data_IF_680323063491
#
_entry.id   IF_680323063491
#
_cell.length_a   1.000
_cell.length_b   1.000
_cell.length_c   1.000
_cell.angle_alpha   90.00
_cell.angle_beta   90.00
_cell.angle_gamma   90.00
#
_symmetry.space_group_name_H-M   'P 1'
#
loop_
_entity.id
_entity.type
_entity.pdbx_description
1 polymer ?
#
# COMPACT_ATOMS: atom_id res chain seq x y z
N UNK A 1 6.42 -30.67 42.76
CA UNK A 1 5.70 -31.34 41.43
C UNK A 1 5.05 -30.34 40.98
N UNK A 2 4.68 -29.22 40.56
CA UNK A 2 4.16 -27.88 39.42
C UNK A 2 4.58 -27.80 38.42
N UNK A 3 3.75 -29.00 37.33
CA UNK A 3 3.32 -28.66 36.14
C UNK A 3 2.77 -27.59 35.65
N UNK A 4 3.40 -26.81 35.31
CA UNK A 4 2.84 -25.74 34.13
C UNK A 4 2.28 -26.23 32.88
N UNK A 5 1.60 -26.95 32.50
CA UNK A 5 0.86 -27.40 31.12
C UNK A 5 1.01 -26.00 30.58
N UNK A 6 2.17 -25.47 29.81
CA UNK A 6 1.67 -24.06 28.71
C UNK A 6 1.00 -24.57 27.69
N UNK A 7 -0.42 -24.61 27.84
CA UNK A 7 -1.37 -24.25 26.78
C UNK A 7 -0.78 -23.83 25.93
N UNK A 8 -0.12 -24.19 24.94
CA UNK A 8 -0.29 -23.29 23.65
C UNK A 8 -1.26 -22.84 22.52
N UNK A 9 -1.58 -22.00 23.13
CA UNK A 9 -2.77 -21.61 22.30
C UNK A 9 -2.14 -21.14 21.27
N UNK A 10 -3.44 -22.36 20.19
CA UNK A 10 -3.56 -22.15 18.90
C UNK A 10 -5.03 -21.36 18.71
N UNK A 11 -4.90 -20.74 17.18
CA UNK A 11 -5.67 -20.48 16.76
C UNK A 11 -5.94 -21.18 15.43
N UNK A 12 -7.21 -21.59 15.48
CA UNK A 12 -8.24 -22.70 15.46
C UNK A 12 -8.31 -22.17 13.75
N UNK A 13 -8.12 -20.74 13.34
CA UNK A 13 -8.83 -20.34 11.88
C UNK A 13 -7.58 -19.99 11.25
N UNK A 14 -6.10 -19.95 11.63
CA UNK A 14 -4.71 -19.47 10.83
C UNK A 14 -3.66 -20.26 11.30
N UNK A 15 -4.15 -21.64 12.36
CA UNK A 15 -3.13 -22.50 12.83
C UNK A 15 -1.92 -21.96 13.98
N UNK A 16 -1.96 -20.67 13.52
CA UNK A 16 -0.41 -20.43 14.37
C UNK A 16 -0.93 -20.12 16.01
N UNK A 17 0.90 -20.40 16.56
CA UNK A 17 0.56 -20.43 18.13
C UNK A 17 0.93 -18.45 18.43
N UNK A 18 -0.17 -18.79 19.73
CA UNK A 18 0.12 -17.33 20.24
C UNK A 18 -0.72 -16.52 20.43
N UNK A 19 -1.65 -16.87 19.88
CA UNK A 19 -3.24 -15.92 19.91
C UNK A 19 -4.69 -17.14 19.72
N UNK A 20 -5.68 -16.52 20.61
CA UNK A 20 -6.89 -17.12 20.44
C UNK A 20 -8.28 -16.90 19.57
N UNK A 21 -8.58 -17.53 18.24
CA UNK A 21 -9.33 -16.75 17.07
C UNK A 21 -9.81 -15.68 17.10
N UNK A 22 -10.59 -14.95 18.23
CA UNK A 22 -11.36 -14.19 18.64
C UNK A 22 -10.14 -12.55 18.24
N UNK A 23 -8.74 -13.08 18.70
CA UNK A 23 -7.69 -12.23 18.21
C UNK A 23 -6.80 -12.17 17.30
N UNK A 24 -7.30 -13.19 16.42
CA UNK A 24 -6.88 -13.68 14.86
C UNK A 24 -7.12 -12.50 14.41
N UNK A 25 -6.45 -11.98 13.44
CA UNK A 25 -6.58 -10.40 12.67
C UNK A 25 -6.71 -10.93 11.13
N UNK A 26 -6.44 -12.15 10.94
CA UNK A 26 -7.28 -12.40 9.84
C UNK A 26 -8.94 -13.06 9.69
N UNK A 27 -8.95 -13.57 10.67
CA UNK A 27 -10.32 -14.01 11.43
C UNK A 27 -11.44 -12.68 10.91
N UNK A 28 -10.74 -12.01 12.09
CA UNK A 28 -11.84 -10.12 12.75
C UNK A 28 -11.55 -9.71 10.90
N UNK A 29 -10.60 -9.67 10.04
CA UNK A 29 -10.22 -9.04 8.62
C UNK A 29 -11.85 -9.85 7.71
N UNK A 30 -12.00 -11.33 7.97
CA UNK A 30 -12.85 -12.00 7.56
C UNK A 30 -14.47 -11.80 8.01
N UNK A 31 -14.21 -11.63 9.36
CA UNK A 31 -15.93 -11.40 10.10
C UNK A 31 -16.25 -10.08 9.85
N UNK A 32 -15.25 -9.26 9.12
CA UNK A 32 -15.93 -7.55 9.51
C UNK A 32 -15.79 -7.13 7.90
N UNK A 33 -15.32 -7.89 7.18
CA UNK A 33 -15.23 -7.43 5.48
C UNK A 33 -16.67 -7.06 4.69
N UNK A 34 -17.45 -6.88 5.43
CA UNK A 34 -18.86 -6.45 4.98
C UNK A 34 -19.28 -5.14 5.74
N UNK A 35 -18.88 -4.95 6.34
CA UNK A 35 -18.83 -3.66 7.12
C UNK A 35 -18.50 -2.43 7.66
N UNK A 36 -17.49 -2.16 6.69
CA UNK A 36 -16.87 -1.18 6.64
C UNK A 36 -17.14 0.08 5.27
N UNK A 37 -17.82 0.35 4.91
CA UNK A 37 -18.23 1.39 4.39
C UNK A 37 -19.48 2.63 4.75
N UNK A 38 -19.24 3.02 6.09
CA UNK A 38 -20.08 3.79 6.50
C UNK A 38 -19.49 4.99 7.49
N UNK A 39 -18.89 5.72 6.67
CA UNK A 39 -18.98 7.25 7.60
C UNK A 39 -17.50 7.25 8.70
N UNK A 40 -16.64 8.54 8.64
CA UNK A 40 -16.94 9.77 9.54
C UNK A 40 -16.36 10.72 8.68
N UNK A 41 -17.07 11.30 8.21
CA UNK A 41 -17.73 12.48 7.43
C UNK A 41 -16.38 13.41 8.41
N UNK A 42 -15.43 14.65 7.66
CA UNK A 42 -16.14 15.82 8.33
C UNK A 42 -16.73 17.22 7.66
N UNK A 43 -17.54 17.69 7.70
CA UNK A 43 -18.81 18.79 7.50
C UNK A 43 -18.62 19.65 7.30
N UNK A 44 -18.15 20.99 6.36
CA UNK A 44 -18.59 21.77 6.84
C UNK A 44 -19.31 22.49 5.18
N UNK A 45 -20.48 22.46 5.62
CA UNK A 45 -21.52 23.85 4.82
C UNK A 45 -21.67 24.03 4.23
N UNK A 46 -22.69 24.26 3.38
CA UNK A 46 -23.84 25.32 2.69
C UNK A 46 -23.60 26.18 1.96
N UNK A 47 -24.20 25.77 0.58
CA UNK A 47 -25.35 26.97 -0.22
C UNK A 47 -24.77 28.04 -0.17
N UNK A 48 -24.89 28.56 -1.71
CA UNK A 48 -25.29 30.17 -2.57
C UNK A 48 -25.22 30.09 -3.95
N UNK A 49 -25.94 29.37 -4.67
CA UNK A 49 -25.96 29.72 -6.08
C UNK A 49 -25.91 31.31 -6.70
N UNK A 50 -26.39 31.91 -8.13
CA UNK A 50 -25.55 31.41 -8.76
C UNK A 50 -24.69 33.34 -9.78
N UNK A 51 -24.03 33.56 -10.31
CA UNK A 51 -23.26 34.23 -11.17
C UNK A 51 -22.26 34.24 -11.84
N UNK A 52 -22.80 34.37 -13.06
CA UNK A 52 -22.01 34.70 -14.50
C UNK A 52 -20.61 34.90 -14.81
N UNK A 53 -20.57 34.32 -15.56
CA UNK A 53 -19.00 34.24 -17.05
C UNK A 53 -18.00 35.47 -16.47
N UNK A 54 -17.06 35.58 -17.11
CA UNK A 54 -16.43 34.12 -18.33
C UNK A 54 -14.93 33.74 -17.50
N UNK A 55 -14.37 32.12 -17.75
CA UNK A 55 -13.04 32.04 -18.06
C UNK A 55 -11.66 32.25 -17.33
N UNK A 56 -11.19 31.36 -17.71
CA UNK A 56 -9.45 30.78 -17.55
C UNK A 56 -8.86 30.85 -16.13
N UNK A 57 -9.05 29.80 -15.53
CA UNK A 57 -8.05 29.35 -14.80
C UNK A 57 -7.74 27.65 -14.91
N UNK A 58 -6.57 27.38 -15.96
CA UNK A 58 -6.17 25.89 -15.59
C UNK A 58 -5.94 25.50 -14.53
N UNK A 59 -6.72 25.11 -13.75
CA UNK A 59 -7.16 24.13 -12.73
C UNK A 59 -6.42 22.70 -13.48
N UNK A 60 -4.70 22.62 -12.88
CA UNK A 60 -4.05 21.41 -13.13
C UNK A 60 -4.10 21.18 -11.73
N UNK A 61 -5.33 19.98 -11.60
CA UNK A 61 -5.60 19.59 -10.39
C UNK A 61 -4.51 18.73 -10.29
N UNK A 62 -3.50 19.07 -9.17
CA UNK A 62 -2.21 17.59 -8.92
C UNK A 62 -2.88 16.57 -8.61
N UNK A 63 -2.75 15.81 -9.41
CA UNK A 63 -3.40 14.27 -9.66
C UNK A 63 -2.16 13.45 -8.03
N UNK A 64 -2.96 13.37 -6.80
CA UNK A 64 -2.04 12.39 -5.85
C UNK A 64 -2.63 10.98 -5.70
N UNK A 65 -1.47 10.25 -6.34
CA UNK A 65 -1.71 9.05 -6.38
C UNK A 65 -1.52 8.39 -4.72
N UNK A 66 -1.85 7.02 -4.84
CA UNK A 66 -2.26 5.98 -3.32
C UNK A 66 -1.52 5.10 -3.19
N UNK A 67 -0.21 4.66 -3.10
CA UNK A 67 0.68 3.52 -3.05
C UNK A 67 -0.20 2.37 -1.62
N UNK A 68 -1.86 2.54 -1.10
CA UNK A 68 -2.50 1.99 0.03
C UNK A 68 -1.45 1.96 0.80
N UNK A 69 -1.23 0.24 1.22
CA UNK A 69 -0.17 0.12 2.36
C UNK A 69 1.29 0.02 2.34
N UNK A 70 1.91 0.60 1.30
CA UNK A 70 3.01 0.56 0.98
C UNK A 70 3.64 1.99 2.08
N UNK A 71 4.98 1.63 2.51
CA UNK A 71 6.18 2.21 3.31
C UNK A 71 7.36 2.22 2.80
N UNK A 72 7.84 3.34 3.10
CA UNK A 72 9.65 3.28 2.93
C UNK A 72 9.90 2.52 4.21
N UNK A 73 10.79 1.38 3.04
CA UNK A 73 11.77 0.01 3.87
C UNK A 73 13.23 1.33 4.13
N UNK A 74 13.69 1.75 5.40
CA UNK A 74 15.00 2.39 5.25
C UNK A 74 15.75 1.23 5.28
N UNK A 75 17.00 1.45 4.26
CA UNK A 75 17.91 0.35 4.19
C UNK A 75 19.07 0.70 5.22
N UNK A 76 19.24 0.63 6.22
CA UNK A 76 20.17 0.82 7.10
C UNK A 76 21.31 -0.17 6.86
N UNK A 77 22.49 -0.18 6.86
CA UNK A 77 23.44 -1.48 6.73
C UNK A 77 23.68 -2.40 7.38
N UNK A 78 23.18 -1.54 8.62
CA UNK A 78 23.67 -2.36 9.70
C UNK A 78 21.96 -2.90 10.42
N UNK A 79 21.13 -2.84 9.48
CA UNK A 79 20.07 -3.51 10.02
C UNK A 79 19.88 -4.85 9.94
N UNK A 80 19.52 -6.17 11.08
CA UNK A 80 19.77 -7.40 10.85
C UNK A 80 18.45 -8.28 9.70
N UNK A 81 17.68 -7.13 9.60
CA UNK A 81 16.33 -7.75 9.12
C UNK A 81 16.78 -7.25 7.44
N UNK A 82 17.19 -6.20 7.25
CA UNK A 82 18.13 -6.03 5.66
C UNK A 82 18.19 -6.82 4.43
N UNK A 83 18.49 -8.62 4.54
CA UNK A 83 19.12 -9.63 4.05
C UNK A 83 18.09 -9.50 3.19
N UNK A 84 16.89 -10.24 3.51
CA UNK A 84 15.57 -10.08 2.95
C UNK A 84 15.25 -9.54 1.64
N UNK A 85 15.76 -8.25 1.60
CA UNK A 85 15.65 -6.83 1.11
C UNK A 85 16.26 -7.26 -0.04
N UNK A 86 17.75 -7.47 -0.43
CA UNK A 86 18.41 -8.14 -1.42
C UNK A 86 17.85 -8.63 -2.66
N UNK A 87 16.94 -9.73 -1.96
CA UNK A 87 16.32 -11.03 -2.95
C UNK A 87 15.20 -10.08 -3.58
N UNK A 88 14.38 -9.20 -3.28
CA UNK A 88 13.36 -8.52 -4.06
C UNK A 88 13.69 -7.29 -4.90
N UNK A 89 15.39 -7.12 -4.90
CA UNK A 89 15.92 -6.26 -5.78
C UNK A 89 16.52 -6.58 -6.57
N UNK A 90 16.05 -8.16 -6.92
CA UNK A 90 16.73 -9.13 -7.67
C UNK A 90 15.54 -9.60 -9.28
N UNK A 91 14.20 -9.82 -8.08
CA UNK A 91 12.90 -10.22 -9.06
C UNK A 91 11.71 -9.34 -9.31
N UNK A 92 11.13 -9.35 -9.73
CA UNK A 92 9.74 -8.11 -10.32
C UNK A 92 8.18 -9.25 -9.74
N UNK A 93 7.88 -9.26 -8.62
CA UNK A 93 6.81 -10.13 -8.50
C UNK A 93 5.33 -9.27 -9.13
N UNK A 94 4.59 -9.48 -10.06
CA UNK A 94 3.55 -9.31 -10.66
C UNK A 94 2.55 -9.08 -9.61
N UNK A 95 1.68 -8.20 -9.37
CA UNK A 95 0.74 -7.96 -8.45
C UNK A 95 -0.37 -7.83 -9.65
N UNK A 96 -1.77 -8.45 -9.47
CA UNK A 96 -2.82 -8.05 -10.00
C UNK A 96 -3.84 -7.25 -9.20
N UNK A 97 -3.50 -7.48 -7.86
CA UNK A 97 -4.04 -6.17 -7.19
C UNK A 97 -3.92 -4.96 -7.26
N UNK A 98 -3.09 -4.64 -7.93
CA UNK A 98 -2.28 -3.03 -8.23
C UNK A 98 -2.65 -2.71 -9.99
N UNK A 99 -2.55 -1.36 -9.89
CA UNK A 99 -3.27 -0.71 -11.12
C UNK A 99 -2.02 -0.28 -11.76
N UNK A 100 -1.18 0.15 -10.84
CA UNK A 100 0.22 0.49 -11.21
C UNK A 100 1.30 0.09 -9.91
N UNK A 101 2.50 -0.14 -10.54
CA UNK A 101 3.78 -0.76 -10.16
C UNK A 101 4.77 0.47 -9.85
N UNK A 102 5.13 0.30 -8.83
CA UNK A 102 6.85 1.20 -8.36
C UNK A 102 8.00 0.18 -7.94
N UNK A 103 9.02 0.90 -8.84
CA UNK A 103 10.53 0.02 -8.87
C UNK A 103 11.68 1.24 -8.74
N UNK A 104 12.67 1.22 -7.71
CA UNK A 104 13.70 1.34 -7.72
C UNK A 104 14.73 1.39 -9.30
N UNK A 105 14.39 0.07 -9.75
CA UNK A 105 15.30 0.15 -11.13
C UNK A 105 14.72 0.53 -12.33
N UNK A 106 15.23 1.70 -12.75
CA UNK A 106 14.70 2.30 -13.79
C UNK A 106 15.30 1.58 -15.46
N UNK A 107 16.20 0.76 -15.11
CA UNK A 107 16.65 -0.24 -15.94
C UNK A 107 15.55 -1.23 -16.64
N UNK A 108 15.03 -1.40 -15.37
CA UNK A 108 13.84 -2.11 -15.71
C UNK A 108 12.63 -1.86 -16.84
N UNK A 109 12.47 -0.53 -16.62
CA UNK A 109 11.42 0.22 -17.56
C UNK A 109 11.86 0.56 -18.68
N UNK A 110 10.83 0.21 -19.70
CA UNK A 110 11.17 0.06 -21.07
C UNK A 110 9.99 1.82 -21.33
N UNK A 111 10.42 2.40 -22.49
CA UNK A 111 10.03 3.83 -22.74
C UNK A 111 9.85 4.56 -22.23
N UNK A 112 10.51 4.74 -20.74
CA UNK A 112 10.52 5.48 -19.83
C UNK A 112 10.67 7.50 -19.85
N UNK A 113 9.72 7.75 -19.56
CA UNK A 113 9.37 9.51 -19.47
C UNK A 113 9.30 9.83 -18.55
N UNK A 114 9.91 11.04 -18.15
CA UNK A 114 9.74 11.63 -16.78
C UNK A 114 8.23 12.47 -16.70
N UNK A 115 7.91 11.75 -15.57
CA UNK A 115 6.64 11.98 -14.64
C UNK A 115 6.48 11.83 -13.54
N UNK A 116 6.54 12.97 -12.92
CA UNK A 116 6.54 13.27 -11.46
C UNK A 116 5.63 13.58 -11.02
N UNK A 117 4.91 12.65 -10.31
CA UNK A 117 3.36 12.81 -9.22
C UNK A 117 3.77 12.47 -8.27
N UNK A 118 2.93 13.44 -6.90
CA UNK A 118 3.24 13.01 -5.52
C UNK A 118 2.38 11.67 -5.28
N UNK A 119 3.02 10.72 -5.00
CA UNK A 119 2.49 9.56 -4.30
C UNK A 119 2.63 9.26 -3.15
N UNK A 120 1.37 9.10 -2.29
CA UNK A 120 0.87 9.52 -0.50
C UNK A 120 1.01 7.56 0.01
N UNK A 121 2.43 7.63 0.68
CA UNK A 121 2.42 6.62 1.45
C UNK A 121 1.72 6.22 2.45
N UNK A 122 2.19 4.74 2.92
CA UNK A 122 0.92 4.58 4.64
C UNK A 122 1.38 5.22 5.84
N UNK A 123 2.47 5.76 5.64
CA UNK A 123 2.94 6.42 6.94
C UNK A 123 2.86 7.85 6.69
N UNK A 124 1.95 8.46 5.60
CA UNK A 124 1.35 9.58 5.05
C UNK A 124 2.41 10.24 4.87
N UNK A 125 3.70 9.88 4.55
CA UNK A 125 4.95 10.31 3.58
C UNK A 125 4.60 10.97 2.03
N UNK A 126 5.04 11.24 1.85
CA UNK A 126 4.99 11.46 0.15
C UNK A 126 6.17 11.65 -0.75
N UNK A 127 5.99 10.64 -1.40
CA UNK A 127 6.90 10.62 -2.55
C UNK A 127 6.94 10.94 -3.76
N UNK A 128 7.91 11.39 -4.60
CA UNK A 128 7.14 11.79 -5.98
C UNK A 128 8.33 10.48 -6.90
N UNK A 129 7.52 10.19 -7.56
CA UNK A 129 7.83 9.46 -8.75
C UNK A 129 9.11 9.89 -10.00
N UNK A 130 9.90 9.09 -10.35
CA UNK A 130 10.65 9.74 -11.64
C UNK A 130 10.23 9.84 -12.82
N UNK A 131 9.35 9.17 -13.23
CA UNK A 131 8.88 8.67 -14.21
C UNK A 131 8.29 7.23 -13.99
N UNK A 132 7.51 7.13 -15.71
CA UNK A 132 6.88 6.10 -15.65
C UNK A 132 7.32 5.45 -16.83
N UNK A 133 6.65 4.22 -17.59
CA UNK A 133 7.20 3.54 -18.48
C UNK A 133 5.93 1.81 -18.32
N UNK A 134 6.73 1.41 -19.33
CA UNK A 134 6.38 -0.07 -19.61
C UNK A 134 7.30 -1.00 -18.58
N UNK A 135 6.74 -2.37 -18.07
CA UNK A 135 7.95 -3.53 -18.36
C UNK A 135 7.51 -4.56 -19.02
N UNK A 136 8.29 -5.53 -19.36
CA UNK A 136 7.86 -6.71 -19.99
C UNK A 136 7.76 -7.97 -19.31
N UNK A 137 6.76 -8.45 -19.35
CA UNK A 137 6.48 -9.55 -18.22
C UNK A 137 6.36 -10.73 -19.27
N UNK A 138 7.52 -12.17 -18.90
CA UNK A 138 7.69 -13.14 -19.45
C UNK A 138 6.77 -14.25 -18.41
N UNK A 139 6.00 -14.88 -19.03
CA UNK A 139 5.55 -15.52 -17.72
C UNK A 139 6.29 -17.04 -18.26
N UNK A 140 6.99 -18.19 -17.10
CA UNK A 140 6.77 -19.30 -17.61
C UNK A 140 5.98 -20.14 -17.27
N UNK A 141 5.71 -20.74 -18.21
CA UNK A 141 4.87 -22.05 -18.37
C UNK A 141 5.29 -23.40 -17.32
#
# INVERSE_FOLDING_TARGET
NQSTTSTRIQCDFCGLLGHTQDKCHRYNCYKHGNKAQAGSSNSQNTSQQPKSSPNNANSSTVVTESAGNASLCSIHPSDPHCPLQLDADIDWNADTGATSHMTPHRHWVHHYTPYCVPIKLADHTVVYSAGVGTVVFNPVM
#
